data_IF_609416822249
#
_entry.id   IF_609416822249
#
_cell.length_a   1.000
_cell.length_b   1.000
_cell.length_c   1.000
_cell.angle_alpha   90.00
_cell.angle_beta   90.00
_cell.angle_gamma   90.00
#
_symmetry.space_group_name_H-M   'P 1'
#
loop_
_entity.id
_entity.type
_entity.pdbx_description
1 polymer ?
#
# COMPACT_ATOMS: atom_id res chain seq x y z
N UNK A 1 -11.55 -22.54 7.31
CA UNK A 1 -10.97 -22.66 6.28
C UNK A 1 -11.98 -22.30 5.36
N UNK A 2 -11.41 -21.36 3.98
CA UNK A 2 -11.70 -21.24 2.51
C UNK A 2 -11.61 -21.95 1.57
N UNK A 3 -12.11 -22.15 0.20
CA UNK A 3 -12.19 -22.90 -0.63
C UNK A 3 -12.95 -22.02 -2.00
N UNK A 4 -12.95 -22.29 -2.59
CA UNK A 4 -13.56 -22.32 -3.98
C UNK A 4 -15.47 -22.46 -3.52
N UNK A 5 -16.35 -21.63 -3.69
CA UNK A 5 -17.32 -21.14 -3.55
C UNK A 5 -17.57 -20.80 -2.17
N UNK A 6 -16.64 -21.60 -1.29
CA UNK A 6 -17.64 -21.44 0.44
C UNK A 6 -16.56 -20.56 1.12
N UNK A 7 -16.62 -20.12 2.57
CA UNK A 7 -15.99 -20.44 3.99
C UNK A 7 -16.96 -21.61 4.16
N UNK A 8 -16.16 -22.51 5.42
CA UNK A 8 -16.45 -23.58 6.38
C UNK A 8 -15.84 -23.17 7.71
N UNK A 9 -16.75 -23.65 8.75
CA UNK A 9 -16.58 -23.19 9.96
C UNK A 9 -16.41 -24.73 11.20
N UNK A 10 -15.62 -25.34 11.58
CA UNK A 10 -16.05 -26.56 12.90
C UNK A 10 -16.50 -26.38 13.88
N UNK A 11 -17.22 -27.28 14.31
CA UNK A 11 -17.36 -27.39 15.57
C UNK A 11 -18.37 -25.72 16.05
N UNK A 12 -18.02 -25.28 17.28
CA UNK A 12 -19.01 -24.23 17.87
C UNK A 12 -18.06 -22.57 17.18
N UNK A 13 -17.10 -22.97 16.13
CA UNK A 13 -16.53 -21.70 15.33
C UNK A 13 -17.66 -20.81 14.31
N UNK A 14 -18.66 -21.57 14.17
CA UNK A 14 -20.23 -21.21 13.82
C UNK A 14 -20.64 -20.40 14.48
N UNK A 15 -20.85 -20.10 15.59
CA UNK A 15 -21.41 -18.91 16.66
C UNK A 15 -20.26 -17.52 16.36
N UNK A 16 -19.57 -17.78 16.04
CA UNK A 16 -18.83 -16.66 15.23
C UNK A 16 -19.40 -15.64 14.10
N UNK A 17 -19.94 -16.40 13.42
CA UNK A 17 -20.98 -16.65 12.14
C UNK A 17 -22.53 -16.30 12.38
N UNK A 18 -23.13 -16.44 13.40
CA UNK A 18 -24.48 -16.52 13.45
C UNK A 18 -25.14 -15.86 14.84
N UNK A 19 -24.03 -15.50 16.04
CA UNK A 19 -24.23 -14.51 16.98
C UNK A 19 -23.71 -13.17 16.41
N UNK A 20 -24.51 -12.32 16.46
CA UNK A 20 -24.03 -10.85 16.00
C UNK A 20 -23.10 -9.68 17.00
N UNK A 21 -23.64 -10.13 18.29
CA UNK A 21 -22.69 -9.75 18.72
C UNK A 21 -20.89 -10.24 19.07
N UNK A 22 -20.99 -11.58 18.90
CA UNK A 22 -19.92 -12.38 18.83
C UNK A 22 -18.97 -12.05 17.26
N UNK A 23 -20.15 -12.21 16.37
CA UNK A 23 -19.63 -11.54 15.12
C UNK A 23 -18.82 -10.17 15.10
N UNK A 24 -19.72 -9.07 15.34
CA UNK A 24 -19.38 -7.53 15.32
C UNK A 24 -17.91 -7.28 16.54
N UNK A 25 -18.16 -8.08 17.71
CA UNK A 25 -16.85 -7.55 18.49
C UNK A 25 -15.68 -8.36 18.57
N UNK A 26 -15.98 -9.73 18.10
CA UNK A 26 -14.93 -10.69 17.86
C UNK A 26 -14.58 -11.75 16.59
N UNK A 27 -15.08 -11.36 15.60
CA UNK A 27 -15.45 -11.83 14.13
C UNK A 27 -14.26 -12.15 13.57
N UNK A 28 -12.76 -11.90 13.77
CA UNK A 28 -11.98 -12.36 13.41
C UNK A 28 -11.35 -13.49 12.27
N UNK A 29 -12.31 -14.93 12.24
CA UNK A 29 -11.97 -15.67 12.27
C UNK A 29 -13.23 -15.49 10.66
N UNK A 30 -14.12 -15.62 10.92
CA UNK A 30 -15.19 -15.26 9.96
C UNK A 30 -14.63 -13.96 9.03
N UNK A 31 -14.27 -13.14 9.05
CA UNK A 31 -13.91 -11.90 8.36
C UNK A 31 -12.90 -12.42 7.67
N UNK A 32 -11.29 -12.55 8.37
CA UNK A 32 -10.15 -13.72 7.58
C UNK A 32 -10.71 -14.72 6.47
N UNK A 33 -11.86 -15.72 6.99
CA UNK A 33 -12.00 -16.52 5.78
C UNK A 33 -12.45 -15.84 4.25
N UNK A 34 -13.28 -14.60 4.67
CA UNK A 34 -14.01 -13.86 3.89
C UNK A 34 -12.45 -12.74 3.25
N UNK A 35 -11.43 -12.60 3.74
CA UNK A 35 -10.62 -12.21 3.04
C UNK A 35 -10.16 -13.00 1.88
N UNK A 36 -9.61 -14.78 2.54
CA UNK A 36 -8.99 -15.09 1.00
C UNK A 36 -9.58 -15.71 -0.01
N UNK A 37 -11.03 -15.49 0.26
CA UNK A 37 -11.64 -15.15 -1.11
C UNK A 37 -11.74 -13.95 -1.96
N UNK A 38 -10.98 -13.18 -1.27
CA UNK A 38 -10.80 -11.71 -1.86
C UNK A 38 -9.66 -11.40 -2.47
N UNK A 39 -8.59 -12.43 -2.23
CA UNK A 39 -6.70 -12.43 -2.32
C UNK A 39 -6.65 -12.37 -3.65
N UNK A 40 -5.80 -11.29 -4.13
CA UNK A 40 -5.09 -11.47 -5.39
C UNK A 40 -3.98 -12.17 -5.86
N UNK A 41 -4.44 -13.24 -6.40
CA UNK A 41 -2.94 -14.37 -6.97
C UNK A 41 -1.62 -13.55 -7.29
N UNK A 42 -2.16 -11.94 -8.45
CA UNK A 42 -1.05 -11.16 -9.19
C UNK A 42 -0.32 -10.78 -8.23
N UNK A 43 -0.21 -10.39 -6.79
CA UNK A 43 0.45 -9.76 -5.74
C UNK A 43 0.95 -10.62 -4.37
N UNK A 44 0.15 -11.85 -4.65
CA UNK A 44 0.56 -12.76 -3.70
C UNK A 44 2.16 -13.54 -4.08
N UNK A 45 2.86 -12.92 -3.35
CA UNK A 45 3.93 -13.42 -3.58
C UNK A 45 4.42 -14.72 -2.05
N UNK A 46 5.75 -14.63 -2.09
CA UNK A 46 6.17 -15.77 -0.84
C UNK A 46 5.70 -15.20 0.41
N UNK A 47 4.98 -16.16 1.17
CA UNK A 47 4.79 -16.33 2.20
C UNK A 47 3.46 -15.21 2.70
N UNK A 48 2.82 -14.85 1.56
CA UNK A 48 1.90 -13.69 1.52
C UNK A 48 0.28 -14.38 1.56
N UNK A 49 -0.16 -15.76 1.77
CA UNK A 49 -1.12 -16.44 1.93
C UNK A 49 -2.10 -16.02 3.01
N UNK A 50 -1.41 -15.94 4.38
CA UNK A 50 -1.90 -15.59 5.44
C UNK A 50 -1.67 -13.67 5.84
N UNK A 51 -1.60 -13.68 4.93
CA UNK A 51 -1.27 -11.83 5.57
C UNK A 51 -2.11 -10.91 4.75
N UNK A 52 -2.04 -11.27 3.17
CA UNK A 52 -2.77 -10.49 2.39
C UNK A 52 -4.26 -10.05 2.60
N UNK A 53 -4.86 -11.60 3.26
CA UNK A 53 -6.37 -11.89 3.63
C UNK A 53 -6.68 -10.38 4.76
N UNK A 54 -5.98 -10.72 5.50
CA UNK A 54 -5.84 -10.15 6.49
C UNK A 54 -6.18 -8.28 6.46
N UNK A 55 -5.73 -7.99 4.98
CA UNK A 55 -6.27 -6.30 5.35
C UNK A 55 -7.98 -6.08 4.66
N UNK A 56 -8.30 -7.24 4.67
CA UNK A 56 -9.96 -7.26 4.75
C UNK A 56 -10.25 -7.29 6.18
N UNK A 57 -10.05 -8.34 7.17
CA UNK A 57 -10.11 -8.15 8.58
C UNK A 57 -10.02 -7.11 8.96
N UNK A 58 -8.92 -5.73 8.91
CA UNK A 58 -8.59 -4.99 9.59
C UNK A 58 -9.46 -3.77 8.93
N UNK A 59 -10.15 -3.81 7.75
CA UNK A 59 -10.79 -2.96 7.01
C UNK A 59 -12.12 -3.31 8.07
N UNK A 60 -12.51 -4.78 8.07
CA UNK A 60 -13.76 -4.56 9.08
C UNK A 60 -14.07 -4.36 10.39
N UNK A 61 -12.92 -4.24 11.06
CA UNK A 61 -12.47 -3.81 12.14
C UNK A 61 -12.87 -2.61 12.48
N UNK A 62 -12.42 -1.63 11.45
CA UNK A 62 -12.23 -0.22 11.47
C UNK A 62 -13.84 0.05 10.72
N UNK A 63 -14.25 -0.82 10.20
CA UNK A 63 -15.67 -0.51 9.68
C UNK A 63 -16.93 -0.96 10.93
N UNK A 64 -15.94 -1.49 11.95
CA UNK A 64 -17.14 -1.60 13.25
C UNK A 64 -16.33 -0.49 14.21
N UNK A 65 -15.74 0.42 13.90
CA UNK A 65 -15.33 1.34 14.73
C UNK A 65 -14.13 0.72 15.74
N UNK A 66 -13.59 -0.49 16.13
CA UNK A 66 -12.68 -1.46 16.73
C UNK A 66 -11.30 -0.84 16.56
N UNK A 67 -10.72 -1.16 17.20
CA UNK A 67 -9.47 -0.38 17.85
C UNK A 67 -8.37 -1.70 16.71
N UNK A 68 -7.62 -2.09 15.93
CA UNK A 68 -7.26 -3.07 14.86
C UNK A 68 -6.31 -4.04 16.02
N UNK A 69 -6.28 -4.84 15.49
CA UNK A 69 -5.39 -6.01 15.77
C UNK A 69 -4.37 -5.68 15.97
N UNK A 70 -3.69 -4.81 15.35
CA UNK A 70 -2.41 -4.78 15.10
C UNK A 70 -2.01 -4.04 16.77
N UNK A 71 -2.90 -3.02 16.59
CA UNK A 71 -2.65 -2.31 17.95
C UNK A 71 -3.00 -3.08 19.25
N UNK A 72 -4.31 -3.66 19.15
CA UNK A 72 -4.47 -4.73 20.57
C UNK A 72 -3.64 -5.47 20.83
N UNK A 73 -2.78 -6.19 20.04
CA UNK A 73 -2.01 -6.89 20.35
C UNK A 73 0.10 -6.71 20.37
N UNK A 74 -0.42 -5.39 20.32
CA UNK A 74 1.47 -4.59 20.53
C UNK A 74 2.19 -5.38 19.46
N UNK A 75 1.58 -5.58 18.18
CA UNK A 75 2.16 -5.85 16.95
C UNK A 75 3.13 -4.69 15.95
N UNK A 76 3.08 -2.88 16.00
CA UNK A 76 3.54 -1.94 15.63
C UNK A 76 4.75 -2.21 16.78
N UNK A 77 4.83 -2.60 17.56
CA UNK A 77 6.48 -2.41 18.55
C UNK A 77 7.13 -3.88 17.91
N UNK A 78 6.60 -4.93 17.65
CA UNK A 78 7.49 -5.51 17.09
C UNK A 78 7.96 -5.23 15.60
N UNK A 79 6.60 -4.93 14.68
CA UNK A 79 7.43 -4.54 13.75
C UNK A 79 8.52 -3.53 13.47
N UNK A 80 8.69 -2.47 14.28
CA UNK A 80 9.44 -1.02 14.76
C UNK A 80 11.05 -1.72 14.74
N UNK A 81 11.35 -2.77 15.89
CA UNK A 81 12.09 -4.00 16.29
C UNK A 81 12.79 -4.32 15.34
N UNK A 82 11.95 -4.81 14.35
CA UNK A 82 12.17 -5.71 12.70
C UNK A 82 12.79 -4.20 11.53
N UNK A 83 12.54 -3.17 11.51
CA UNK A 83 12.61 -2.18 10.79
C UNK A 83 13.98 -1.60 10.98
N UNK A 84 14.16 -1.75 12.71
CA UNK A 84 15.63 -1.20 13.26
C UNK A 84 16.69 -2.39 12.41
N UNK A 85 16.58 -3.63 12.26
CA UNK A 85 17.57 -4.48 11.98
C UNK A 85 18.24 -3.84 10.83
N UNK A 86 19.48 -4.60 10.52
CA UNK A 86 20.54 -3.88 9.73
C UNK A 86 20.43 -4.69 8.28
N UNK A 87 20.27 -5.96 8.15
CA UNK A 87 19.97 -7.15 7.08
C UNK A 87 18.78 -7.76 7.26
N UNK A 88 17.60 -6.60 6.58
CA UNK A 88 16.06 -6.75 6.49
C UNK A 88 16.31 -7.60 5.19
N UNK A 89 14.91 -9.14 5.31
CA UNK A 89 14.67 -9.45 4.54
C UNK A 89 13.20 -9.72 4.39
N UNK A 90 12.24 -9.39 3.72
CA UNK A 90 10.70 -9.10 4.06
C UNK A 90 10.27 -10.72 4.10
N UNK A 91 10.56 -11.61 2.78
CA UNK A 91 10.61 -12.97 2.92
C UNK A 91 10.83 -13.45 3.96
N UNK A 92 11.77 -13.40 5.23
CA UNK A 92 12.28 -14.17 6.06
C UNK A 92 11.03 -13.56 7.71
N UNK A 93 10.07 -12.72 7.45
CA UNK A 93 9.04 -12.47 8.39
C UNK A 93 9.02 -13.52 8.49
N UNK A 94 8.73 -14.11 9.72
CA UNK A 94 8.13 -15.37 10.40
C UNK A 94 6.63 -15.08 10.77
N UNK A 95 6.51 -13.45 11.66
CA UNK A 95 5.40 -13.28 11.97
C UNK A 95 4.29 -12.80 10.89
N UNK A 96 3.17 -13.50 10.63
CA UNK A 96 2.21 -12.88 9.25
C UNK A 96 1.65 -11.29 9.76
N UNK A 97 1.66 -11.25 10.91
CA UNK A 97 1.31 -9.63 11.50
C UNK A 97 2.22 -8.71 11.35
N UNK A 98 3.05 -8.98 11.55
CA UNK A 98 4.63 -7.76 11.54
C UNK A 98 4.63 -8.14 9.59
N UNK A 99 4.24 -8.86 8.84
CA UNK A 99 4.38 -8.56 7.30
C UNK A 99 2.97 -7.62 7.09
N UNK A 100 2.05 -8.35 7.70
CA UNK A 100 0.58 -7.22 7.40
C UNK A 100 1.08 -5.25 7.61
N UNK A 101 1.68 -5.47 8.87
CA UNK A 101 2.08 -3.75 9.43
C UNK A 101 2.48 -2.92 7.88
N UNK A 102 3.45 -3.75 7.05
CA UNK A 102 3.91 -2.76 5.76
C UNK A 102 2.51 -2.81 5.03
N UNK A 103 1.32 -3.39 4.52
CA UNK A 103 0.54 -3.63 4.13
C UNK A 103 -0.38 -2.12 4.52
N UNK A 104 -0.99 -2.58 5.91
CA UNK A 104 -1.75 -1.72 6.47
C UNK A 104 -1.16 -0.12 6.14
N UNK A 105 -0.02 -0.21 6.76
CA UNK A 105 0.84 1.60 6.43
C UNK A 105 0.56 2.22 5.21
N UNK A 106 -0.06 1.45 3.78
CA UNK A 106 0.28 2.17 2.39
C UNK A 106 -1.86 2.28 2.80
N UNK A 107 -2.51 1.90 3.37
CA UNK A 107 -3.69 2.23 3.61
C UNK A 107 -3.52 3.21 4.81
N UNK A 108 -3.10 3.39 5.80
CA UNK A 108 -2.96 4.35 6.68
C UNK A 108 -2.42 5.37 6.05
N UNK A 109 -1.42 5.67 5.54
CA UNK A 109 -1.01 6.81 4.48
C UNK A 109 -1.63 7.64 3.60
N UNK A 110 -2.28 6.53 2.55
CA UNK A 110 -2.97 6.78 1.53
C UNK A 110 -4.44 6.92 1.63
N UNK A 111 -4.90 6.58 2.35
CA UNK A 111 -6.51 6.70 2.72
C UNK A 111 -7.64 5.15 1.98
N UNK A 112 -8.68 4.78 1.80
CA UNK A 112 -9.21 4.12 2.03
C UNK A 112 -9.58 3.46 0.29
N UNK A 113 -8.88 4.89 -0.44
CA UNK A 113 -8.74 4.66 -2.19
C UNK A 113 -7.68 3.42 -2.56
N UNK A 114 -6.55 3.42 -1.55
CA UNK A 114 -5.22 3.00 -2.23
C UNK A 114 -5.53 1.25 -2.72
N UNK A 115 -6.40 0.44 -1.37
CA UNK A 115 -6.18 -0.81 -2.06
C UNK A 115 -7.66 -1.15 -2.89
N UNK A 116 -8.41 -0.12 -2.97
CA UNK A 116 -9.28 0.25 -4.36
C UNK A 116 -8.77 -0.06 -5.67
N UNK A 117 -8.42 0.97 -5.56
CA UNK A 117 -7.27 1.11 -6.99
C UNK A 117 -5.86 0.57 -7.68
N UNK A 118 -5.30 -0.16 -6.23
CA UNK A 118 -4.73 -1.56 -6.68
C UNK A 118 -5.08 -2.94 -7.37
N UNK A 119 -6.60 -2.59 -6.45
CA UNK A 119 -7.13 -4.06 -6.90
C UNK A 119 -7.20 -3.72 -8.36
N UNK A 120 -8.05 -2.66 -8.96
CA UNK A 120 -8.40 -2.40 -10.08
C UNK A 120 -7.01 -2.40 -11.20
N UNK A 121 -6.39 -1.85 -10.74
CA UNK A 121 -4.62 -2.09 -11.93
C UNK A 121 -4.60 -3.50 -11.58
N UNK A 122 -4.59 -4.03 -11.08
CA UNK A 122 -3.99 -5.75 -11.29
C UNK A 122 -5.51 -6.59 -12.11
N UNK A 123 -6.52 -6.08 -12.15
CA UNK A 123 -7.72 -6.72 -12.77
C UNK A 123 -7.86 -6.00 -14.04
N UNK A 124 -7.22 -5.07 -14.64
CA UNK A 124 -7.09 -4.57 -15.64
C UNK A 124 -5.96 -4.68 -16.65
N UNK A 125 -4.88 -5.54 -15.88
CA UNK A 125 -3.84 -5.81 -16.25
C UNK A 125 -3.79 -6.73 -17.26
N UNK A 126 -3.51 -6.94 -18.30
CA UNK A 126 -3.42 -8.16 -19.58
C UNK A 126 -2.87 -9.13 -18.86
N UNK A 127 -3.23 -10.29 -19.48
CA UNK A 127 -2.96 -11.90 -18.52
C UNK A 127 -1.47 -12.07 -18.95
N UNK A 128 -0.98 -11.62 -19.50
CA UNK A 128 0.36 -11.78 -20.20
C UNK A 128 1.10 -10.91 -19.45
N UNK A 129 1.12 -9.64 -19.09
CA UNK A 129 1.66 -8.44 -17.87
C UNK A 129 1.87 -9.05 -16.75
N UNK A 130 0.62 -10.19 -16.26
CA UNK A 130 0.45 -10.98 -14.37
C UNK A 130 1.75 -11.56 -14.56
N UNK A 131 2.23 -11.58 -13.50
CA UNK A 131 3.82 -11.77 -12.79
C UNK A 131 3.46 -13.08 -12.47
N UNK A 132 4.91 -14.27 -12.70
CA UNK A 132 4.44 -15.58 -12.51
C UNK A 132 5.15 -16.41 -11.47
N UNK A 133 6.08 -15.31 -10.96
CA UNK A 133 7.40 -15.39 -9.94
C UNK A 133 6.90 -14.84 -8.71
N UNK A 134 7.49 -15.38 -7.47
CA UNK A 134 7.25 -14.16 -6.13
C UNK A 134 8.27 -13.48 -6.65
N UNK A 135 9.73 -13.01 -7.15
CA UNK A 135 10.26 -12.13 -7.46
C UNK A 135 9.31 -11.30 -7.93
N UNK A 136 8.72 -11.37 -9.54
CA UNK A 136 8.13 -10.48 -9.91
C UNK A 136 6.91 -9.98 -10.23
N UNK A 137 6.56 -10.55 -8.57
CA UNK A 137 5.10 -10.23 -8.20
C UNK A 137 5.37 -9.11 -7.06
N UNK A 138 6.58 -9.51 -6.32
CA UNK A 138 6.95 -7.77 -5.45
C UNK A 138 7.82 -6.80 -6.17
N UNK A 139 8.65 -7.18 -7.84
CA UNK A 139 8.74 -6.10 -8.31
C UNK A 139 7.71 -5.57 -8.84
N UNK A 140 6.45 -6.10 -9.45
CA UNK A 140 5.37 -5.31 -9.78
C UNK A 140 4.55 -4.58 -8.55
N UNK A 141 4.70 -5.21 -7.52
CA UNK A 141 3.71 -4.48 -6.65
C UNK A 141 4.61 -3.58 -5.94
N UNK A 142 5.40 -3.26 -6.00
CA UNK A 142 6.19 -1.88 -5.66
C UNK A 142 5.89 -1.31 -6.91
N UNK A 143 6.46 -1.37 -8.34
CA UNK A 143 5.60 -0.32 -9.07
C UNK A 143 4.14 -0.13 -9.36
N UNK A 144 3.34 -1.06 -8.85
CA UNK A 144 1.80 -0.69 -8.65
C UNK A 144 1.48 -0.32 -7.79
N UNK A 145 1.57 -0.53 -6.63
CA UNK A 145 1.38 0.84 -5.59
C UNK A 145 2.29 1.86 -5.40
N UNK A 146 3.37 2.30 -6.41
CA UNK A 146 3.69 3.55 -6.57
C UNK A 146 2.72 4.54 -7.19
N UNK A 147 2.54 3.24 -8.59
CA UNK A 147 1.42 4.01 -9.22
C UNK A 147 -0.19 4.93 -8.73
N UNK A 148 -0.27 3.74 -7.83
CA UNK A 148 -1.66 3.79 -7.27
C UNK A 148 -1.69 5.15 -5.96
N UNK A 149 -0.76 5.41 -5.13
CA UNK A 149 0.19 6.14 -4.62
C UNK A 149 0.55 7.56 -5.26
N UNK A 150 0.57 7.37 -6.50
CA UNK A 150 1.23 8.49 -7.09
C UNK A 150 2.94 9.14 -6.39
N UNK A 151 3.39 8.42 -6.08
CA UNK A 151 4.49 8.32 -5.17
C UNK A 151 5.47 7.71 -5.20
N UNK A 152 6.62 7.93 -5.24
CA UNK A 152 7.82 7.13 -5.45
C UNK A 152 8.21 5.85 -4.37
N UNK A 153 7.10 4.90 -3.82
CA UNK A 153 7.81 4.43 -2.47
C UNK A 153 8.62 3.43 -2.63
N UNK A 154 9.64 3.91 -3.05
CA UNK A 154 11.07 2.46 -2.79
C UNK A 154 11.88 2.82 -1.39
N UNK A 155 11.60 3.78 -1.04
CA UNK A 155 12.60 4.42 0.17
C UNK A 155 11.28 3.42 1.09
N UNK A 156 10.04 3.30 1.41
CA UNK A 156 8.85 2.36 1.95
C UNK A 156 9.54 1.01 1.61
N UNK A 157 9.63 0.68 0.78
CA UNK A 157 9.69 -0.89 0.19
C UNK A 157 11.04 -1.39 0.97
N UNK A 158 12.05 -0.35 0.51
CA UNK A 158 13.80 -0.53 1.01
C UNK A 158 13.81 -0.91 2.41
N UNK A 159 12.84 0.15 3.33
CA UNK A 159 12.91 -0.02 5.17
C UNK A 159 12.21 -1.24 5.29
N UNK A 160 11.15 -1.72 4.37
CA UNK A 160 10.42 -2.91 4.92
C UNK A 160 11.70 -4.49 4.61
N UNK A 161 12.64 -4.16 4.03
CA UNK A 161 13.51 -5.03 3.30
C UNK A 161 13.18 -5.75 1.78
N UNK A 162 12.26 -5.41 0.85
CA UNK A 162 11.85 -5.63 -0.08
C UNK A 162 12.94 -4.97 -0.99
N UNK A 163 13.91 -5.47 -2.19
CA UNK A 163 14.84 -5.25 -2.71
C UNK A 163 14.37 -4.79 -4.06
N UNK A 164 13.66 -3.40 -4.65
CA UNK A 164 13.92 -3.10 -6.09
C UNK A 164 14.98 -3.32 -6.95
N UNK A 165 14.93 -4.36 -7.93
CA UNK A 165 15.97 -4.06 -9.60
C UNK A 165 16.34 -3.00 -10.14
N UNK A 166 16.97 -2.89 -10.78
CA UNK A 166 17.37 -1.60 -11.93
C UNK A 166 16.48 -1.67 -12.48
N UNK A 167 15.43 -2.74 -12.94
CA UNK A 167 14.28 -2.57 -14.25
C UNK A 167 13.46 -1.33 -13.52
N UNK A 168 12.74 -2.30 -12.07
CA UNK A 168 11.86 -1.49 -11.28
C UNK A 168 11.93 -0.03 -10.87
N UNK A 169 13.79 0.32 -10.31
CA UNK A 169 14.09 1.50 -10.01
C UNK A 169 13.79 2.43 -11.52
N UNK A 170 14.11 2.13 -12.57
CA UNK A 170 14.05 2.95 -13.73
C UNK A 170 12.95 2.65 -14.50
N UNK A 171 12.16 1.98 -13.82
CA UNK A 171 10.21 2.13 -14.31
C UNK A 171 9.46 2.97 -13.35
N UNK A 172 9.76 3.25 -11.96
CA UNK A 172 9.28 4.03 -11.02
C UNK A 172 9.77 5.77 -10.69
N UNK A 173 11.43 5.79 -11.63
CA UNK A 173 11.93 6.81 -11.69
C UNK A 173 10.81 7.89 -13.34
N UNK A 174 10.87 6.80 -13.99
CA UNK A 174 10.01 7.13 -15.69
C UNK A 174 8.94 7.62 -15.10
N UNK A 175 8.17 7.10 -13.91
CA UNK A 175 6.67 7.67 -13.87
C UNK A 175 6.85 9.60 -13.35
N UNK A 176 7.88 9.78 -12.71
CA UNK A 176 8.47 11.23 -12.55
C UNK A 176 7.81 11.40 -11.26
N UNK A 177 7.44 10.62 -10.57
CA UNK A 177 6.31 10.77 -8.94
C UNK A 177 7.41 11.78 -8.10
N UNK A 178 7.62 12.34 -7.06
CA UNK A 178 8.00 12.86 -5.83
C UNK A 178 8.75 11.57 -5.11
N UNK A 179 9.79 11.51 -4.61
CA UNK A 179 10.42 10.46 -3.81
C UNK A 179 9.40 10.65 -2.23
N UNK A 180 8.95 9.31 -1.62
CA UNK A 180 8.75 9.54 -0.50
C UNK A 180 9.81 10.20 0.72
N UNK A 181 9.33 10.84 1.31
CA UNK A 181 10.33 11.06 2.17
C UNK A 181 10.02 11.40 3.75
N UNK A 182 8.57 11.00 4.20
CA UNK A 182 7.64 10.93 5.05
C UNK A 182 8.37 9.44 5.16
N UNK A 183 8.56 9.44 6.55
CA UNK A 183 8.32 7.83 7.14
C UNK A 183 7.34 7.01 7.45
N UNK A 184 6.46 6.63 6.30
CA UNK A 184 5.49 6.38 6.62
C UNK A 184 5.18 4.52 7.08
N UNK A 185 6.37 4.17 6.96
CA UNK A 185 7.07 3.10 8.28
C UNK A 185 6.89 3.28 9.52
N UNK A 186 6.70 4.02 10.05
CA UNK A 186 6.63 4.18 11.38
C UNK A 186 4.89 4.76 11.72
N UNK A 187 4.07 4.72 10.59
CA UNK A 187 2.53 5.04 11.28
C UNK A 187 1.96 3.74 11.83
N UNK A 188 1.04 4.11 12.80
CA UNK A 188 0.55 3.59 13.42
C UNK A 188 -1.31 3.70 13.26
N UNK A 189 -2.09 2.88 13.52
CA UNK A 189 -3.75 3.05 13.68
C UNK A 189 -3.79 4.87 14.62
N UNK A 190 -3.44 4.87 15.75
CA UNK A 190 -3.50 6.12 16.55
C UNK A 190 -2.62 6.89 15.95
N UNK A 191 -1.37 6.69 15.66
CA UNK A 191 -0.65 7.84 15.00
C UNK A 191 -0.44 7.66 13.18
N UNK A 192 -1.48 7.84 12.82
CA UNK A 192 -1.27 7.97 11.19
C UNK A 192 -0.14 8.56 10.64
N UNK A 193 1.10 8.56 9.80
CA UNK A 193 1.60 9.19 9.02
C UNK A 193 1.35 9.73 7.77
N UNK A 194 0.99 10.67 7.58
CA UNK A 194 0.68 11.27 5.74
C UNK A 194 1.77 11.39 5.45
N UNK A 195 1.49 10.74 3.99
CA UNK A 195 3.16 11.26 3.25
C UNK A 195 3.13 12.49 2.84
N UNK A 196 4.50 13.04 2.18
CA UNK A 196 4.82 14.25 1.84
C UNK A 196 4.43 14.30 0.06
N UNK A 197 3.53 14.42 0.15
CA UNK A 197 2.79 14.58 -1.35
C UNK A 197 2.71 16.29 -1.40
N UNK A 198 3.35 16.70 -2.03
CA UNK A 198 3.18 18.02 -2.83
C UNK A 198 1.58 18.36 -2.71
N UNK A 199 1.00 19.40 -2.07
CA UNK A 199 -0.40 19.30 -2.08
C UNK A 199 -0.86 20.16 -3.47
N UNK A 200 -1.85 19.12 -3.97
CA UNK A 200 -2.02 19.30 -5.76
C UNK A 200 -3.09 20.92 -5.40
N UNK A 201 -3.54 20.57 -4.01
CA UNK A 201 -4.39 22.28 -4.11
C UNK A 201 -3.09 23.34 -3.90
N UNK A 202 -2.10 22.82 -3.71
CA UNK A 202 -1.49 23.98 -3.61
C UNK A 202 0.29 24.06 -4.73
N UNK A 203 -0.51 23.59 -5.91
CA UNK A 203 0.78 24.12 -6.85
C UNK A 203 0.71 25.54 -7.63
N UNK A 204 -0.23 26.13 -6.55
CA UNK A 204 -0.02 27.76 -6.06
C UNK A 204 0.45 28.07 -5.06
N UNK A 205 0.77 27.61 -4.29
CA UNK A 205 1.15 27.81 -2.76
C UNK A 205 3.16 27.84 -2.85
N UNK A 206 3.45 28.71 -3.42
CA UNK A 206 4.97 28.96 -3.61
C UNK A 206 5.71 30.18 -4.13
N UNK A 207 6.56 30.94 -3.92
CA UNK A 207 6.90 31.95 -4.81
C UNK A 207 6.99 31.73 -6.33
N UNK A 208 7.24 30.68 -6.66
CA UNK A 208 7.50 30.35 -8.12
C UNK A 208 7.30 29.15 -8.50
N UNK A 209 6.41 29.10 -10.13
CA UNK A 209 5.57 27.99 -10.73
C UNK A 209 6.46 28.30 -11.87
N UNK A 210 6.50 27.14 -12.32
CA UNK A 210 7.29 26.87 -13.89
C UNK A 210 6.80 25.50 -14.36
N UNK A 211 6.14 25.80 -15.40
CA UNK A 211 5.32 24.76 -16.80
C UNK A 211 5.76 24.61 -17.46
N UNK A 212 6.48 23.37 -18.58
CA UNK A 212 6.27 23.67 -20.12
C UNK A 212 5.61 22.14 -20.72
N UNK A 213 5.30 22.56 -21.67
CA UNK A 213 4.52 21.49 -22.92
C UNK A 213 5.36 21.42 -24.28
N UNK A 214 5.93 20.06 -24.05
CA UNK A 214 6.60 19.82 -25.10
C UNK A 214 6.19 18.92 -26.02
N UNK A 215 6.32 19.18 -27.22
CA UNK A 215 5.82 18.61 -28.36
C UNK A 215 6.37 17.30 -29.13
N UNK A 216 6.08 16.91 -30.66
CA UNK A 216 7.00 16.21 -31.01
C UNK A 216 8.31 16.17 -31.35
N UNK A 217 9.42 15.23 -30.80
CA UNK A 217 10.76 15.49 -30.50
C UNK A 217 11.14 15.64 -29.53
N UNK A 218 10.17 16.25 -28.04
CA UNK A 218 11.44 16.91 -26.89
C UNK A 218 11.09 18.48 -27.46
N UNK A 219 10.45 18.94 -28.51
CA UNK A 219 10.79 20.48 -28.62
C UNK A 219 9.76 21.26 -27.88
N UNK A 220 10.17 21.83 -26.70
CA UNK A 220 9.52 22.22 -26.42
C UNK A 220 8.29 23.87 -26.53
N UNK A 221 7.58 23.95 -26.71
CA UNK A 221 6.83 25.12 -27.64
C UNK A 221 5.66 26.29 -27.00
N UNK A 222 5.75 25.73 -25.60
CA UNK A 222 4.95 26.91 -24.49
C UNK A 222 5.75 26.69 -23.40
N UNK A 223 6.08 27.96 -22.47
CA UNK A 223 6.65 27.59 -21.53
C UNK A 223 6.02 28.66 -20.17
N UNK A 224 5.51 28.47 -19.30
CA UNK A 224 5.10 29.73 -18.08
C UNK A 224 5.51 29.45 -17.17
N UNK A 225 6.38 30.87 -16.93
CA UNK A 225 7.53 31.09 -15.19
C UNK A 225 6.32 31.68 -14.73
N UNK A 226 5.96 31.72 -13.46
CA UNK A 226 5.07 32.62 -12.77
C UNK A 226 6.41 32.75 -11.50
N UNK A 227 6.40 33.99 -10.99
CA UNK A 227 7.31 34.38 -9.81
C UNK A 227 6.49 35.32 -9.24
N UNK A 228 5.44 35.10 -7.64
CA UNK A 228 4.73 35.75 -6.98
C UNK A 228 5.33 37.22 -6.48
N UNK A 229 6.93 37.00 -6.47
CA UNK A 229 7.64 38.05 -5.24
C UNK A 229 7.95 39.07 -6.42
N UNK A 230 8.01 38.66 -7.37
CA UNK A 230 8.34 39.89 -8.51
C UNK A 230 6.70 40.44 -9.23
N UNK A 231 5.99 39.84 -8.91
CA UNK A 231 4.41 39.75 -9.98
C UNK A 231 5.10 39.51 -11.50
N UNK A 232 5.84 38.92 -11.97
CA UNK A 232 6.38 38.41 -13.15
C UNK A 232 6.01 36.98 -14.07
N UNK A 233 5.46 37.62 -14.77
CA UNK A 233 4.81 36.27 -15.38
C UNK A 233 5.62 36.51 -17.03
N UNK A 234 6.44 35.08 -17.20
CA UNK A 234 7.28 35.33 -18.36
C UNK A 234 6.64 33.67 -19.23
N UNK A 235 5.72 34.22 -20.26
CA UNK A 235 5.15 33.00 -21.55
C UNK A 235 6.00 32.88 -22.21
#
# INVERSE_FOLDING_TARGET
YATSYRTAYVGDAIQYVLDINKFVKDGWGPWHEAGHLRQQSPWKFYNMTEVQNNIYSLSVEKAFNQTSNLEKNGIYPKAFQYLEQVNKNYDEISDVFVKLVMLWQLQLAYGEDFYPKLHQLYRDMPSSELPQTDENKKQLFMISASKVAKQNLIPFFEKWGLRPNNDTIQKIAALGYPILTAEIWKGTDSNPIKPDMPDVNNILEGNQFAWSLKGIGDFEFAKVNLNKSTEEMQI
#
